data_IF_773229744186
#
_entry.id   IF_773229744186
#
_cell.length_a   1.000
_cell.length_b   1.000
_cell.length_c   1.000
_cell.angle_alpha   90.00
_cell.angle_beta   90.00
_cell.angle_gamma   90.00
#
_symmetry.space_group_name_H-M   'P 1'
#
loop_
_entity.id
_entity.type
_entity.pdbx_description
1 polymer ?
#
# COMPACT_ATOMS: atom_id res chain seq x y z
N UNK A 1 -29.84 14.51 -2.46
CA UNK A 1 -29.53 14.08 -1.52
C UNK A 1 -27.87 13.59 -1.44
N UNK A 2 -27.05 14.03 -1.24
CA UNK A 2 -25.34 13.44 -1.25
C UNK A 2 -25.98 12.35 0.50
N UNK A 3 -25.22 11.48 -0.14
CA UNK A 3 -24.81 10.00 0.57
C UNK A 3 -23.88 10.16 0.71
N UNK A 4 -22.71 10.33 2.28
CA UNK A 4 -21.44 10.01 2.35
C UNK A 4 -20.98 8.58 2.65
N UNK A 5 -20.24 8.05 1.86
CA UNK A 5 -19.93 6.58 2.00
C UNK A 5 -19.06 6.78 3.01
N UNK A 6 -19.21 6.16 4.22
CA UNK A 6 -18.26 5.12 5.37
C UNK A 6 -17.36 3.98 4.61
N UNK A 7 -16.48 4.59 4.41
CA UNK A 7 -15.32 3.39 3.90
C UNK A 7 -14.61 3.67 4.96
N UNK A 8 -14.88 2.32 5.81
CA UNK A 8 -13.80 1.88 7.02
C UNK A 8 -12.82 2.08 6.70
N UNK A 9 -11.54 3.65 6.93
CA UNK A 9 -10.12 3.50 7.01
C UNK A 9 -10.02 2.96 8.26
N UNK A 10 -9.51 1.74 8.77
CA UNK A 10 -8.54 1.30 9.93
C UNK A 10 -7.28 2.62 9.54
N UNK A 11 -7.62 3.79 10.72
CA UNK A 11 -6.68 4.85 11.34
C UNK A 11 -5.92 3.65 12.30
N UNK A 12 -4.80 3.77 11.88
CA UNK A 12 -3.97 2.65 13.04
C UNK A 12 -2.88 4.15 13.69
N UNK A 13 -3.38 4.33 15.01
CA UNK A 13 -2.77 5.32 15.37
C UNK A 13 -1.43 4.66 16.15
N UNK A 14 -0.18 5.31 15.92
CA UNK A 14 0.68 4.96 16.81
C UNK A 14 0.58 5.30 18.03
N UNK A 15 1.22 4.85 19.36
CA UNK A 15 1.21 5.04 19.97
C UNK A 15 2.85 5.01 20.72
N UNK A 16 3.78 6.39 20.58
CA UNK A 16 4.74 6.98 20.96
C UNK A 16 5.55 6.83 22.32
N UNK A 17 6.20 5.59 22.67
CA UNK A 17 6.59 5.14 23.60
C UNK A 17 8.25 6.03 24.17
N UNK A 18 8.06 6.96 24.67
CA UNK A 18 9.27 8.03 24.92
C UNK A 18 10.29 6.82 26.06
N UNK A 19 10.59 6.45 25.88
CA UNK A 19 11.66 6.42 26.80
C UNK A 19 13.46 6.74 26.40
N UNK A 20 13.31 7.64 27.82
CA UNK A 20 14.65 8.59 27.96
C UNK A 20 15.57 7.73 28.97
N UNK A 21 16.57 7.29 28.27
CA UNK A 21 18.24 7.43 28.06
C UNK A 21 19.36 8.17 28.18
N UNK A 22 19.76 8.54 29.68
CA UNK A 22 21.46 9.17 29.92
C UNK A 22 22.20 7.93 30.50
N UNK A 23 22.75 8.47 29.73
CA UNK A 23 24.40 8.09 30.22
C UNK A 23 25.63 7.73 29.95
N UNK A 24 26.65 8.31 29.64
CA UNK A 24 28.10 8.37 29.50
C UNK A 24 28.79 8.15 28.88
N UNK A 25 30.07 8.33 28.27
CA UNK A 25 30.92 8.73 28.10
C UNK A 25 32.19 8.07 27.11
N UNK A 26 32.90 9.29 26.49
CA UNK A 26 34.71 9.00 26.22
C UNK A 26 34.73 10.08 25.07
N UNK A 27 36.09 10.97 25.64
CA UNK A 27 36.69 11.24 24.09
C UNK A 27 37.93 10.07 23.59
N UNK A 28 38.36 10.46 22.04
CA UNK A 28 38.75 11.76 21.59
C UNK A 28 39.15 11.03 20.06
N UNK A 29 39.66 12.51 20.01
CA UNK A 29 40.65 12.71 18.55
C UNK A 29 40.32 12.11 17.12
N UNK A 30 40.38 13.02 15.76
CA UNK A 30 40.41 12.12 14.80
C UNK A 30 39.85 13.30 13.22
N UNK A 31 40.91 14.03 13.11
CA UNK A 31 40.92 14.81 12.03
C UNK A 31 40.06 14.56 10.84
N UNK A 32 39.13 14.20 10.43
CA UNK A 32 39.12 13.78 9.37
C UNK A 32 37.76 14.79 8.35
N UNK A 33 38.69 15.39 7.62
CA UNK A 33 37.56 16.07 6.85
C UNK A 33 37.10 15.72 5.71
N UNK A 34 36.26 15.06 6.01
CA UNK A 34 35.14 14.17 5.12
C UNK A 34 33.82 15.64 4.95
N UNK A 35 34.51 15.48 3.60
CA UNK A 35 33.06 16.29 2.29
C UNK A 35 31.99 15.58 2.82
N UNK A 36 30.65 16.64 3.19
CA UNK A 36 29.72 16.25 3.65
C UNK A 36 29.08 15.14 2.66
N UNK A 37 28.87 14.23 2.84
CA UNK A 37 28.16 13.25 1.85
C UNK A 37 26.90 14.17 1.81
N UNK A 38 26.68 14.14 1.01
CA UNK A 38 25.13 14.76 0.85
C UNK A 38 24.64 13.55 1.61
N UNK A 39 23.72 13.78 2.21
CA UNK A 39 22.93 12.57 3.32
C UNK A 39 21.77 12.57 2.30
N UNK A 40 20.72 11.25 2.78
CA UNK A 40 20.00 10.79 1.52
C UNK A 40 19.11 11.83 1.58
N UNK A 41 18.55 12.64 0.06
CA UNK A 41 17.40 13.91 -0.14
C UNK A 41 16.47 13.57 0.01
N UNK A 42 15.72 13.91 1.24
CA UNK A 42 14.43 13.98 2.04
C UNK A 42 13.54 15.10 1.30
N UNK A 43 12.60 14.17 0.52
CA UNK A 43 11.23 14.59 -0.23
C UNK A 43 10.96 15.63 0.40
N UNK A 44 9.96 16.77 -0.41
CA UNK A 44 9.32 17.83 0.67
C UNK A 44 8.26 17.63 -0.53
N UNK A 45 7.78 17.35 -0.97
CA UNK A 45 6.76 17.08 -1.88
C UNK A 45 6.19 15.62 -2.50
N UNK A 46 4.92 15.42 -2.53
CA UNK A 46 4.44 13.94 -3.27
C UNK A 46 3.41 14.49 -4.28
N UNK A 47 3.22 13.72 -5.60
CA UNK A 47 2.44 13.89 -6.54
C UNK A 47 1.47 13.70 -5.85
N UNK A 48 0.30 14.24 -7.04
CA UNK A 48 -1.18 13.46 -6.64
C UNK A 48 -1.06 11.92 -6.99
N UNK A 49 -1.99 11.13 -6.31
CA UNK A 49 -2.07 10.37 -6.96
C UNK A 49 -3.33 9.70 -8.17
N UNK A 50 -4.02 10.54 -7.79
CA UNK A 50 -4.99 10.44 -9.06
C UNK A 50 -4.87 10.91 -10.51
N UNK A 51 -3.19 11.14 -10.44
CA UNK A 51 -2.91 12.35 -12.19
C UNK A 51 -1.74 10.90 -12.60
N UNK A 52 -2.05 9.47 -12.49
CA UNK A 52 -1.43 8.51 -13.02
C UNK A 52 -1.47 8.37 -14.20
N UNK A 53 -2.49 9.31 -15.03
CA UNK A 53 -2.65 8.94 -16.34
C UNK A 53 -2.17 7.81 -17.20
N UNK A 54 -1.52 7.59 -18.04
CA UNK A 54 -1.49 6.27 -18.65
C UNK A 54 -0.60 5.44 -18.31
N UNK A 55 -0.18 5.24 -16.95
CA UNK A 55 0.39 4.53 -15.75
C UNK A 55 -1.28 3.81 -15.59
N UNK A 56 -2.24 4.04 -15.57
CA UNK A 56 -3.07 3.34 -15.28
C UNK A 56 -3.83 2.10 -15.82
N UNK A 57 -3.96 0.99 -14.90
CA UNK A 57 -4.70 -0.15 -15.91
C UNK A 57 -5.88 0.42 -16.45
N UNK A 58 -5.94 -0.08 -17.82
CA UNK A 58 -6.91 -0.25 -18.50
C UNK A 58 -8.25 -0.74 -17.63
N UNK A 59 -8.32 -1.55 -17.24
CA UNK A 59 -9.33 -2.24 -16.53
C UNK A 59 -10.18 -1.25 -15.38
N UNK A 60 -9.17 -0.45 -15.40
CA UNK A 60 -10.30 0.52 -14.19
C UNK A 60 -10.89 1.64 -15.30
N UNK A 61 -11.08 1.99 -16.53
CA UNK A 61 -11.53 2.85 -17.12
C UNK A 61 -13.02 2.68 -16.79
N UNK A 62 -13.82 3.72 -16.77
CA UNK A 62 -15.31 3.75 -16.07
C UNK A 62 -15.56 3.65 -14.70
N UNK A 63 -14.15 3.15 -14.33
CA UNK A 63 -14.34 3.21 -12.39
C UNK A 63 -14.75 4.20 -11.59
N UNK A 64 -15.80 4.25 -10.49
CA UNK A 64 -15.75 5.06 -9.98
C UNK A 64 -14.84 5.98 -9.12
N UNK A 65 -14.12 6.95 -9.12
CA UNK A 65 -13.22 7.47 -8.03
C UNK A 65 -13.88 8.04 -6.67
N UNK A 66 -12.69 7.79 -5.99
CA UNK A 66 -12.54 7.97 -4.69
C UNK A 66 -11.03 9.15 -4.09
N UNK A 67 -11.16 10.12 -3.95
CA UNK A 67 -10.18 10.85 -3.80
C UNK A 67 -9.77 12.34 -4.24
N UNK A 68 -8.84 12.80 -4.29
CA UNK A 68 -8.35 12.80 -3.36
C UNK A 68 -8.38 12.81 -1.99
N UNK A 69 -7.81 12.12 -1.23
CA UNK A 69 -7.24 12.37 0.34
C UNK A 69 -5.92 13.01 0.48
N UNK A 70 -6.01 14.53 0.41
CA UNK A 70 -5.16 15.11 0.22
C UNK A 70 -4.41 16.05 1.33
N UNK A 71 -3.83 15.10 2.49
CA UNK A 71 -3.49 15.60 3.85
C UNK A 71 -1.82 15.82 3.54
N UNK A 72 -1.17 16.77 4.31
CA UNK A 72 0.54 17.15 3.90
C UNK A 72 0.85 15.92 3.98
N UNK A 73 1.01 14.70 4.81
CA UNK A 73 1.64 13.79 5.11
C UNK A 73 0.94 12.20 4.46
N UNK A 74 0.04 12.57 3.66
CA UNK A 74 -0.90 11.23 3.22
C UNK A 74 -1.65 11.67 2.16
N UNK A 75 -1.34 11.02 0.94
CA UNK A 75 -2.37 11.51 -0.47
C UNK A 75 -2.57 9.80 -0.76
N UNK A 76 -4.29 9.93 -1.04
CA UNK A 76 -4.78 8.49 -1.26
C UNK A 76 -5.59 8.70 -3.01
N UNK A 77 -5.55 7.78 -3.54
CA UNK A 77 -6.78 7.58 -4.70
C UNK A 77 -7.12 6.15 -5.06
N UNK A 78 -8.54 6.05 -4.92
CA UNK A 78 -9.07 4.78 -5.47
C UNK A 78 -10.25 4.52 -6.76
N UNK A 79 -9.86 3.85 -7.33
CA UNK A 79 -10.74 3.13 -8.44
C UNK A 79 -11.26 2.28 -7.91
N UNK A 80 -12.98 1.84 -8.59
CA UNK A 80 -14.03 0.82 -7.93
C UNK A 80 -14.57 0.64 -9.09
N UNK A 81 -14.85 -0.95 -8.94
CA UNK A 81 -15.89 -0.99 -10.37
C UNK A 81 -16.10 -2.87 -9.40
N UNK A 82 -17.93 -2.54 -8.46
CA UNK A 82 -18.14 -3.51 -8.19
C UNK A 82 -19.87 -3.76 -8.76
N UNK A 83 -20.04 -5.31 -10.03
CA UNK A 83 -21.10 -5.36 -10.44
C UNK A 83 -20.96 -6.92 -10.63
N UNK A 84 -22.29 -7.16 -11.15
CA UNK A 84 -22.46 -8.62 -11.12
C UNK A 84 -21.48 -9.64 -11.98
N UNK A 85 -20.90 -9.04 -12.70
CA UNK A 85 -20.41 -9.55 -14.24
C UNK A 85 -18.74 -9.09 -13.34
N UNK A 86 -18.05 -8.01 -12.87
CA UNK A 86 -16.70 -7.95 -12.92
C UNK A 86 -16.84 -7.44 -11.31
N UNK A 87 -15.21 -7.31 -11.02
CA UNK A 87 -15.02 -6.42 -9.44
C UNK A 87 -13.83 -5.86 -10.19
N UNK A 88 -13.47 -4.79 -9.81
CA UNK A 88 -12.07 -4.20 -9.92
C UNK A 88 -11.32 -2.73 -9.21
N UNK A 89 -10.27 -3.10 -8.83
CA UNK A 89 -10.28 -2.26 -7.26
C UNK A 89 -8.87 -1.93 -7.65
N UNK A 90 -8.27 -0.98 -7.82
CA UNK A 90 -6.98 -0.05 -8.01
C UNK A 90 -7.06 0.71 -6.50
N UNK A 91 -5.89 0.89 -5.61
CA UNK A 91 -5.61 1.66 -4.71
C UNK A 91 -3.80 2.05 -5.21
N UNK A 92 -3.43 3.61 -4.93
CA UNK A 92 -2.89 3.98 -4.50
C UNK A 92 -3.00 4.89 -3.10
N UNK A 93 -1.70 4.75 -2.78
CA UNK A 93 -1.37 5.55 -1.33
C UNK A 93 -0.06 6.23 -1.61
N UNK A 94 0.38 6.98 -0.79
CA UNK A 94 1.58 7.98 -0.70
C UNK A 94 1.23 8.63 0.58
N UNK A 95 2.48 7.92 1.50
CA UNK A 95 2.99 8.59 3.15
C UNK A 95 4.16 9.07 2.87
N UNK A 96 4.20 10.15 3.36
CA UNK A 96 5.57 11.01 3.48
C UNK A 96 5.83 11.15 5.07
N UNK A 97 6.75 10.39 5.56
CA UNK A 97 6.88 10.65 6.81
C UNK A 97 8.04 11.92 6.65
N UNK A 98 7.41 12.79 7.77
CA UNK A 98 7.42 14.80 8.35
C UNK A 98 8.31 14.54 10.03
N UNK A 99 8.04 13.42 10.50
CA UNK A 99 8.17 13.16 12.02
C UNK A 99 9.53 14.45 12.73
N UNK A 100 9.84 14.93 13.61
CA UNK A 100 10.88 15.73 14.32
C UNK A 100 11.92 14.95 14.51
N UNK A 101 11.87 13.31 14.31
CA UNK A 101 12.87 12.62 14.31
C UNK A 101 13.84 12.76 13.25
N UNK A 102 14.19 11.19 12.46
CA UNK A 102 14.72 11.14 11.43
C UNK A 102 13.56 10.21 10.71
N UNK A 103 13.03 11.11 9.71
CA UNK A 103 11.93 10.87 8.89
C UNK A 103 12.03 9.32 8.14
N UNK A 104 13.44 9.29 7.58
CA UNK A 104 13.65 8.50 6.61
C UNK A 104 13.61 6.79 7.28
N UNK A 105 14.53 6.86 8.68
CA UNK A 105 14.22 6.11 9.62
C UNK A 105 12.94 5.74 9.90
N UNK A 106 11.76 6.04 9.68
CA UNK A 106 10.32 6.28 10.19
C UNK A 106 9.72 5.59 9.19
N UNK A 107 9.73 6.33 7.52
CA UNK A 107 9.23 5.19 6.77
C UNK A 107 9.89 4.13 6.32
N UNK A 108 11.42 3.73 6.59
CA UNK A 108 12.21 2.20 6.67
C UNK A 108 11.17 1.68 7.24
N UNK A 109 10.69 1.73 8.99
CA UNK A 109 10.13 0.95 9.98
C UNK A 109 8.83 0.74 9.55
N UNK A 110 7.78 1.30 9.13
CA UNK A 110 6.63 1.64 8.39
C UNK A 110 6.83 0.30 7.31
N UNK A 111 7.84 0.88 6.25
CA UNK A 111 7.91 -0.21 5.24
C UNK A 111 8.09 -1.68 5.73
N UNK A 112 8.74 -1.75 6.96
CA UNK A 112 8.96 -3.51 7.27
C UNK A 112 7.80 -3.81 7.99
N UNK A 113 6.98 -2.95 8.30
CA UNK A 113 6.28 -3.43 9.40
C UNK A 113 5.38 -3.88 7.94
N UNK A 114 4.84 -2.79 6.90
CA UNK A 114 3.86 -2.90 5.77
C UNK A 114 4.27 -4.54 5.36
N UNK A 115 4.83 -4.66 5.10
CA UNK A 115 6.03 -6.03 4.28
C UNK A 115 5.68 -7.26 5.36
N UNK A 116 5.73 -7.24 6.59
CA UNK A 116 5.60 -8.45 7.72
C UNK A 116 4.08 -8.58 7.54
N UNK A 117 3.18 -7.22 7.22
CA UNK A 117 2.04 -7.61 7.66
C UNK A 117 1.60 -8.55 6.14
N UNK A 118 2.08 -7.53 4.94
CA UNK A 118 1.66 -8.59 3.64
C UNK A 118 2.16 -9.97 4.10
N UNK A 119 3.21 -10.16 4.30
CA UNK A 119 3.41 -11.95 4.72
C UNK A 119 2.24 -12.46 5.57
N UNK A 120 1.54 -11.85 6.37
CA UNK A 120 0.48 -12.77 7.34
C UNK A 120 -0.29 -11.70 7.49
N UNK A 121 -1.80 -11.41 6.62
CA UNK A 121 -2.53 -10.37 6.63
C UNK A 121 -3.64 -10.42 7.93
N UNK A 122 -3.67 -11.79 8.55
CA UNK A 122 -4.41 -12.76 9.57
C UNK A 122 -3.90 -12.42 10.91
N UNK A 123 -2.30 -12.70 10.38
CA UNK A 123 -1.59 -12.60 12.16
C UNK A 123 -1.28 -11.26 12.25
N UNK A 124 -1.75 -10.16 11.76
CA UNK A 124 -1.10 -8.96 12.51
C UNK A 124 -1.91 -8.28 14.16
N UNK A 125 -3.02 -9.00 14.37
CA UNK A 125 -3.12 -9.45 16.26
C UNK A 125 -2.65 -10.42 16.85
N UNK A 126 -1.94 -11.60 16.29
CA UNK A 126 -1.54 -12.78 16.55
C UNK A 126 0.05 -13.23 16.79
N UNK A 127 0.27 -13.03 17.87
CA UNK A 127 1.71 -13.70 17.96
C UNK A 127 1.52 -15.12 17.44
N UNK A 128 2.99 -15.75 17.38
CA UNK A 128 3.00 -16.31 16.08
C UNK A 128 2.37 -18.58 16.60
N UNK A 129 1.36 -18.69 15.83
CA UNK A 129 0.93 -20.31 15.97
C UNK A 129 0.21 -20.30 14.82
N UNK A 130 1.43 -20.96 13.82
CA UNK A 130 1.12 -21.48 12.53
C UNK A 130 0.41 -22.44 11.54
N UNK A 131 -0.34 -21.82 10.81
CA UNK A 131 -0.74 -22.95 9.93
C UNK A 131 -0.94 -22.78 8.46
N UNK A 132 -0.67 -24.06 7.66
CA UNK A 132 0.13 -24.58 6.39
C UNK A 132 -0.93 -24.34 5.33
N UNK A 133 -0.39 -23.62 4.50
CA UNK A 133 -0.74 -23.71 2.64
C UNK A 133 -0.60 -22.69 1.94
N UNK A 134 0.60 -23.18 1.25
CA UNK A 134 1.10 -22.10 0.31
C UNK A 134 2.08 -21.28 0.54
N UNK A 135 3.61 -21.20 0.72
CA UNK A 135 4.60 -20.67 1.36
C UNK A 135 4.83 -19.37 -0.09
N UNK A 136 4.70 -19.67 -1.05
CA UNK A 136 5.61 -18.84 -1.99
C UNK A 136 3.98 -18.02 -2.20
N UNK A 137 2.89 -18.15 -2.09
CA UNK A 137 1.84 -17.48 -2.21
C UNK A 137 1.84 -15.64 -0.81
N UNK A 138 2.40 -16.38 0.02
CA UNK A 138 2.31 -15.77 1.13
C UNK A 138 3.71 -14.42 1.61
N UNK A 139 4.45 -14.97 0.64
CA UNK A 139 6.00 -14.11 1.53
C UNK A 139 6.04 -13.00 0.22
N UNK A 140 6.18 -11.61 0.61
CA UNK A 140 6.34 -10.59 -0.13
C UNK A 140 7.67 -10.96 -0.72
N UNK A 141 7.76 -10.96 -2.03
CA UNK A 141 9.21 -10.83 -2.84
C UNK A 141 9.84 -9.51 -3.31
N UNK A 142 11.07 -9.07 -2.43
CA UNK A 142 11.87 -8.03 -2.74
C UNK A 142 11.73 -7.79 -4.05
N UNK A 143 11.69 -6.77 -4.39
CA UNK A 143 12.05 -6.11 -6.20
C UNK A 143 13.23 -5.41 -5.65
N UNK A 144 14.31 -5.41 -6.66
CA UNK A 144 15.46 -4.20 -7.09
C UNK A 144 14.72 -3.46 -7.77
N UNK A 145 15.59 -1.93 -7.96
CA UNK A 145 15.34 -1.02 -9.04
C UNK A 145 14.38 -0.52 -8.53
N UNK A 146 13.06 -0.77 -8.18
CA UNK A 146 11.70 0.27 -7.34
C UNK A 146 12.27 1.01 -6.08
N UNK A 147 12.63 2.33 -5.95
CA UNK A 147 13.64 2.85 -5.05
C UNK A 147 14.62 2.71 -4.20
N UNK A 148 14.56 3.00 -2.70
CA UNK A 148 15.94 2.38 -2.11
C UNK A 148 15.53 0.69 -1.73
N UNK A 149 13.89 0.75 -1.65
CA UNK A 149 13.46 -0.88 -0.90
C UNK A 149 12.18 -0.70 -1.63
N UNK A 150 11.75 -1.55 -1.85
CA UNK A 150 10.07 -2.42 -2.84
C UNK A 150 9.62 -4.15 -2.50
N UNK A 151 8.65 -4.35 -2.36
CA UNK A 151 8.28 -5.59 -2.20
C UNK A 151 6.61 -5.65 -3.45
N UNK A 152 6.73 -6.90 -3.84
CA UNK A 152 5.32 -7.26 -4.22
C UNK A 152 4.85 -8.39 -3.39
N UNK A 153 3.55 -8.30 -2.85
CA UNK A 153 3.08 -9.45 -2.64
C UNK A 153 1.54 -9.83 -3.31
N UNK A 154 1.23 -11.02 -3.14
CA UNK A 154 0.04 -11.40 -3.99
C UNK A 154 -0.91 -10.49 -2.79
N UNK A 155 -2.28 -10.64 -3.27
CA UNK A 155 -2.79 -9.77 -3.13
C UNK A 155 -4.74 -10.26 -3.11
N UNK A 156 -5.22 -11.28 -2.10
CA UNK A 156 -6.26 -11.08 -2.31
C UNK A 156 -7.05 -10.68 -1.23
N UNK A 157 -8.39 -10.10 -1.39
CA UNK A 157 -8.94 -9.60 -0.68
C UNK A 157 -10.70 -9.55 -1.03
N UNK A 158 -11.38 -9.45 0.35
CA UNK A 158 -12.83 -9.72 0.07
C UNK A 158 -13.24 -8.79 0.17
N UNK A 159 -13.64 -7.78 -0.76
CA UNK A 159 -14.53 -5.97 -0.92
C UNK A 159 -15.89 -6.72 -0.70
N UNK A 160 -16.47 -5.68 0.95
CA UNK A 160 -17.63 -5.40 0.83
C UNK A 160 -18.38 -4.24 0.32
N UNK A 161 -18.89 -4.61 0.00
CA UNK A 161 -19.95 -3.21 -1.23
C UNK A 161 -21.27 -3.01 -1.37
N UNK A 162 -22.01 -1.73 -1.45
CA UNK A 162 -22.66 -1.59 -1.44
C UNK A 162 -23.80 -0.74 -0.13
N UNK A 163 -24.95 -0.53 -0.34
CA UNK A 163 -25.72 0.18 1.27
C UNK A 163 -26.59 -0.29 1.41
N UNK A 164 -26.70 -0.22 3.29
CA UNK A 164 -27.85 -1.16 3.93
C UNK A 164 -27.39 -2.19 4.55
N UNK A 165 -27.98 -3.10 5.61
CA UNK A 165 -28.20 -3.81 5.94
C UNK A 165 -27.54 -5.18 5.38
N UNK A 166 -27.23 -5.19 3.96
CA UNK A 166 -27.15 -6.54 3.10
C UNK A 166 -25.81 -6.17 2.31
N UNK A 167 -24.45 -5.64 2.61
CA UNK A 167 -23.34 -5.65 1.73
C UNK A 167 -23.03 -6.67 0.82
N UNK A 168 -22.66 -6.37 -0.46
CA UNK A 168 -22.31 -7.54 -1.02
C UNK A 168 -20.56 -7.45 -1.04
N UNK A 169 -20.53 -8.89 -0.85
CA UNK A 169 -18.65 -9.15 -0.96
C UNK A 169 -18.41 -9.68 -2.38
N UNK A 170 -17.17 -9.04 -2.67
CA UNK A 170 -16.66 -9.41 -3.97
C UNK A 170 -15.28 -9.63 -3.79
N UNK A 171 -15.30 -11.02 -3.94
CA UNK A 171 -13.51 -11.97 -3.96
C UNK A 171 -12.69 -11.39 -5.24
N UNK A 172 -11.64 -10.49 -5.11
CA UNK A 172 -10.88 -10.31 -5.70
C UNK A 172 -9.04 -10.46 -5.45
N UNK A 173 -8.20 -10.83 -6.56
CA UNK A 173 -7.16 -11.01 -6.63
C UNK A 173 -5.78 -10.29 -7.69
N UNK A 174 -5.21 -10.11 -7.01
CA UNK A 174 -3.81 -9.30 -7.85
C UNK A 174 -2.67 -9.35 -6.69
N UNK A 175 -2.22 -8.02 -7.07
CA UNK A 175 -0.73 -7.61 -6.48
C UNK A 175 -1.23 -6.19 -5.41
N UNK A 176 -0.19 -6.67 -4.61
CA UNK A 176 0.67 -5.27 -3.62
C UNK A 176 1.82 -5.03 -4.06
N UNK A 177 1.93 -3.68 -4.31
CA UNK A 177 3.87 -3.27 -4.93
C UNK A 177 3.56 -2.12 -4.04
N UNK A 178 4.80 -1.99 -3.28
CA UNK A 178 4.88 -1.07 -2.10
C UNK A 178 6.67 -0.70 -2.16
N UNK A 179 7.05 0.65 -2.35
CA UNK A 179 8.36 0.97 -2.64
C UNK A 179 8.36 2.15 -1.62
N UNK A 180 9.58 2.43 -1.05
CA UNK A 180 10.31 3.22 -0.34
C UNK A 180 11.03 3.91 -1.00
N UNK A 181 11.30 5.49 -1.33
CA UNK A 181 12.55 6.42 -1.15
C UNK A 181 12.32 7.48 -0.49
N UNK A 182 13.59 7.54 0.27
CA UNK A 182 13.94 8.26 1.46
C UNK A 182 12.62 8.10 2.50
N UNK A 183 12.27 9.31 2.69
CA UNK A 183 11.14 9.17 3.96
C UNK A 183 10.13 8.76 2.91
N UNK A 184 9.26 8.49 2.01
CA UNK A 184 8.17 8.58 1.12
C UNK A 184 8.12 7.31 1.00
N UNK A 185 6.95 6.58 1.43
CA UNK A 185 6.36 5.21 0.53
C UNK A 185 5.13 5.39 -0.15
N UNK A 186 5.02 4.54 -1.37
CA UNK A 186 4.45 4.50 -2.45
C UNK A 186 3.67 2.83 -2.37
N UNK A 187 2.52 2.72 -2.28
CA UNK A 187 1.61 1.58 -2.08
C UNK A 187 0.77 1.66 -3.47
N UNK A 188 0.75 0.63 -3.82
CA UNK A 188 -0.21 0.10 -5.01
C UNK A 188 -1.11 -1.05 -4.74
N UNK A 189 -1.94 -0.99 -4.62
CA UNK A 189 -2.89 -2.46 -4.23
C UNK A 189 -3.87 -2.45 -5.23
N UNK A 190 -3.62 -3.61 -6.31
CA UNK A 190 -4.14 -3.58 -7.79
C UNK A 190 -5.10 -4.96 -7.88
N UNK A 191 -5.61 -5.00 -8.30
CA UNK A 191 -6.57 -6.45 -8.10
C UNK A 191 -8.32 -6.61 -9.01
N UNK A 192 -8.61 -7.51 -9.76
CA UNK A 192 -9.83 -7.66 -10.12
C UNK A 192 -9.99 -8.98 -10.39
N UNK A 193 -11.73 -9.20 -10.62
CA UNK A 193 -12.01 -10.43 -10.64
C UNK A 193 -13.18 -10.45 -11.68
N UNK A 194 -13.31 -11.53 -12.22
CA UNK A 194 -14.74 -11.92 -13.31
C UNK A 194 -15.45 -12.88 -12.99
N UNK A 195 -16.88 -12.69 -12.90
CA UNK A 195 -17.92 -13.43 -11.87
C UNK A 195 -18.84 -14.11 -13.16
N UNK A 196 -19.20 -15.78 -13.75
CA UNK A 196 -19.96 -15.68 -14.15
C UNK A 196 -21.41 -16.12 -14.03
N UNK A 197 -21.90 -15.54 -12.67
CA UNK A 197 -23.02 -15.64 -12.13
C UNK A 197 -23.18 -15.26 -10.46
N UNK A 198 -24.04 -14.75 -9.79
CA UNK A 198 -24.16 -14.92 -8.72
C UNK A 198 -24.39 -16.58 -8.02
N UNK A 199 -23.39 -16.92 -6.70
CA UNK A 199 -23.76 -18.16 -6.33
C UNK A 199 -25.22 -17.82 -5.77
N UNK A 200 -26.24 -18.46 -6.05
CA UNK A 200 -27.62 -18.48 -5.23
C UNK A 200 -27.44 -18.72 -3.96
N UNK A 201 -27.34 -17.54 -2.82
CA UNK A 201 -27.63 -18.49 -1.60
C UNK A 201 -26.72 -17.50 -0.58
N UNK A 202 -25.75 -16.80 -1.12
CA UNK A 202 -24.33 -16.07 -0.26
C UNK A 202 -24.13 -15.03 -1.10
N UNK A 203 -24.04 -13.63 -0.86
CA UNK A 203 -24.23 -12.71 -1.04
C UNK A 203 -22.31 -11.97 -1.40
N UNK A 204 -21.80 -13.12 -1.46
CA UNK A 204 -20.77 -13.01 -2.50
C UNK A 204 -20.26 -13.68 -4.10
N UNK A 205 -19.85 -12.91 -4.72
CA UNK A 205 -19.12 -13.16 -5.96
C UNK A 205 -18.08 -13.30 -5.65
N UNK A 206 -17.58 -14.87 -5.70
CA UNK A 206 -16.62 -15.39 -6.26
C UNK A 206 -16.61 -15.46 -7.77
N UNK A 207 -14.76 -15.61 -8.31
CA UNK A 207 -15.21 -15.56 -9.60
C UNK A 207 -13.56 -16.01 -10.27
N UNK A 208 -13.36 -15.55 -11.38
CA UNK A 208 -11.88 -16.13 -11.87
C UNK A 208 -11.20 -14.69 -11.63
N UNK A 209 -10.21 -14.67 -10.67
CA UNK A 209 -9.07 -13.29 -10.36
C UNK A 209 -8.67 -13.17 -11.73
N UNK A 210 -8.08 -12.04 -11.63
CA UNK A 210 -6.90 -11.38 -12.27
C UNK A 210 -5.76 -12.49 -11.66
N UNK A 211 -4.54 -12.45 -13.35
CA UNK A 211 -3.43 -12.85 -12.88
C UNK A 211 -2.82 -12.24 -12.38
N UNK A 212 -2.01 -12.59 -11.25
CA UNK A 212 -0.86 -11.94 -10.60
C UNK A 212 0.23 -11.56 -11.23
N UNK A 213 0.97 -11.91 -12.35
CA UNK A 213 2.12 -11.41 -12.56
C UNK A 213 1.89 -10.15 -13.81
N UNK A 214 0.29 -10.65 -14.42
CA UNK A 214 -0.21 -9.17 -15.09
C UNK A 214 -0.32 -8.24 -13.96
N UNK A 215 -1.09 -8.09 -12.85
CA UNK A 215 -1.25 -7.18 -12.01
C UNK A 215 0.05 -6.56 -11.35
N UNK A 216 1.29 -7.62 -10.75
CA UNK A 216 2.30 -6.98 -10.75
C UNK A 216 2.69 -5.90 -11.58
N UNK A 217 2.85 -6.25 -12.75
CA UNK A 217 3.48 -5.69 -14.07
C UNK A 217 2.96 -4.14 -14.04
N UNK A 218 1.88 -4.20 -13.60
CA UNK A 218 0.89 -3.04 -13.74
C UNK A 218 1.08 -2.00 -12.31
N UNK A 219 0.96 -2.74 -11.24
CA UNK A 219 1.02 -2.15 -10.22
C UNK A 219 2.92 -1.88 -9.73
N UNK A 220 3.44 -2.22 -10.25
CA UNK A 220 4.95 -1.64 -10.33
C UNK A 220 4.98 -0.47 -11.48
N UNK A 221 4.47 -0.70 -12.84
CA UNK A 221 4.42 0.70 -13.42
C UNK A 221 3.75 2.15 -13.10
N UNK A 222 2.86 1.94 -12.12
CA UNK A 222 2.04 3.20 -11.20
C UNK A 222 3.12 3.31 -9.99
N UNK A 223 3.73 2.58 -9.50
CA UNK A 223 4.82 2.89 -8.48
C UNK A 223 6.08 3.52 -9.27
N UNK A 224 6.37 3.34 -9.82
CA UNK A 224 7.81 4.06 -10.90
C UNK A 224 7.51 5.37 -11.43
N UNK A 225 6.10 5.36 -11.87
CA UNK A 225 5.83 6.57 -12.17
C UNK A 225 5.60 7.79 -11.28
N UNK A 226 5.27 7.19 -9.98
CA UNK A 226 4.92 8.21 -8.81
C UNK A 226 5.91 9.32 -8.21
N UNK A 227 7.06 7.42 -8.08
CA UNK A 227 8.07 7.60 -7.41
C UNK A 227 9.28 8.67 -8.34
N UNK A 228 8.76 8.90 -9.97
CA UNK A 228 9.79 9.67 -10.95
C UNK A 228 8.91 10.99 -10.89
N UNK A 229 7.86 11.60 -9.72
CA UNK A 229 7.20 12.25 -10.12
C UNK A 229 7.36 13.23 -8.16
N UNK A 230 8.85 12.95 -7.48
CA UNK A 230 8.81 13.07 -6.15
C UNK A 230 9.89 14.17 -6.30
N UNK A 231 9.77 15.62 -5.30
CA UNK A 231 10.29 16.68 -5.29
C UNK A 231 10.76 17.01 -4.23
#
# INVERSE_FOLDING_TARGET
MGATALVGIVAIGVVLATGVGSGRGHQAAGGSSGSPSSGPTTYTGMPNPCTIGASRPKQVDGATIKGPNDEDHQRSCSWAIFDSDRAVYLQVGILMSSGAGNPIVEARNAFANDRTFAASPDDADKEPAGFSGNEDAQHPQAISSLGDEAFSAKFTNDVSYGSGDHPKLYHLGGAWVEARAANVIVSVRWGGATYQGVSSGDKIYTGTNDDYSTTDKQARTVVKTLLGKLS
#
